data_IF_927449951273
#
_entry.id   IF_927449951273
#
_cell.length_a   1.000
_cell.length_b   1.000
_cell.length_c   1.000
_cell.angle_alpha   90.00
_cell.angle_beta   90.00
_cell.angle_gamma   90.00
#
_symmetry.space_group_name_H-M   'P 1'
#
loop_
_entity.id
_entity.type
_entity.pdbx_description
1 polymer ?
#
# COMPACT_ATOMS: atom_id res chain seq x y z
N UNK A 1 10.48 -6.74 -8.54
CA UNK A 1 11.40 -7.60 -9.10
C UNK A 1 12.28 -5.41 -9.90
N UNK A 2 13.46 -6.38 -10.16
CA UNK A 2 14.09 -4.05 -10.56
C UNK A 2 14.31 -4.63 -12.02
N UNK A 3 13.37 -3.28 -12.93
CA UNK A 3 13.60 -3.73 -14.57
C UNK A 3 15.35 -3.06 -14.66
N UNK A 4 15.23 -3.40 -16.25
CA UNK A 4 16.82 -2.69 -16.30
C UNK A 4 16.83 -1.18 -16.86
N UNK A 5 15.63 -0.53 -16.41
CA UNK A 5 15.56 0.99 -16.33
C UNK A 5 14.83 1.29 -15.05
N UNK A 6 15.74 0.59 -13.74
CA UNK A 6 15.77 0.87 -12.88
C UNK A 6 14.03 0.63 -11.95
N UNK A 7 13.13 0.39 -12.70
CA UNK A 7 11.86 0.49 -12.04
C UNK A 7 11.57 -0.54 -11.22
N UNK A 8 10.62 -0.73 -10.51
CA UNK A 8 10.43 -1.91 -9.38
C UNK A 8 8.70 -2.17 -9.52
N UNK A 9 8.95 -3.47 -10.08
CA UNK A 9 7.87 -4.30 -9.91
C UNK A 9 7.36 -4.93 -8.94
N UNK A 10 6.40 -5.39 -9.15
CA UNK A 10 6.06 -7.11 -8.53
C UNK A 10 5.57 -7.87 -9.56
N UNK A 11 6.54 -9.15 -9.21
CA UNK A 11 6.94 -10.00 -9.79
C UNK A 11 5.50 -10.51 -10.54
N UNK A 12 4.35 -10.70 -9.93
CA UNK A 12 3.15 -10.96 -10.75
C UNK A 12 2.45 -10.04 -11.46
N UNK A 13 2.45 -8.63 -10.93
CA UNK A 13 1.79 -7.80 -12.07
C UNK A 13 2.30 -7.54 -13.03
N UNK A 14 3.72 -7.86 -13.33
CA UNK A 14 4.60 -7.79 -14.51
C UNK A 14 4.37 -8.93 -15.31
N UNK A 15 4.09 -10.03 -14.93
CA UNK A 15 3.70 -11.37 -15.48
C UNK A 15 2.42 -10.74 -16.15
N UNK A 16 1.32 -10.89 -15.34
CA UNK A 16 -0.18 -10.51 -15.95
C UNK A 16 -0.10 -9.28 -17.19
N UNK A 17 0.93 -8.36 -16.76
CA UNK A 17 1.02 -7.21 -17.84
C UNK A 17 1.87 -7.86 -19.52
N UNK A 18 2.66 -8.68 -19.22
CA UNK A 18 3.36 -9.57 -20.15
C UNK A 18 2.43 -10.46 -20.90
N UNK A 19 1.86 -10.85 -20.23
CA UNK A 19 0.56 -11.96 -21.10
C UNK A 19 -0.45 -11.14 -21.68
N UNK A 20 -0.67 -9.39 -21.23
CA UNK A 20 -1.73 -8.94 -22.56
C UNK A 20 -1.52 -8.10 -23.26
N UNK A 21 -0.23 -7.86 -23.40
CA UNK A 21 0.32 -6.78 -24.19
C UNK A 21 1.06 -7.40 -25.03
N UNK A 22 1.90 -8.78 -25.18
CA UNK A 22 2.67 -9.52 -26.47
C UNK A 22 3.72 -8.92 -26.17
N UNK A 23 4.37 -7.28 -26.29
CA UNK A 23 5.28 -6.58 -26.55
C UNK A 23 5.64 -6.02 -25.31
N UNK A 24 6.58 -6.44 -24.46
CA UNK A 24 7.08 -6.30 -22.96
C UNK A 24 7.69 -4.93 -22.79
N UNK A 25 7.23 -4.02 -22.58
CA UNK A 25 7.76 -2.69 -22.69
C UNK A 25 7.73 -1.71 -21.38
N UNK A 26 8.38 -1.38 -20.67
CA UNK A 26 8.45 -1.15 -19.00
C UNK A 26 6.75 -0.14 -19.04
N UNK A 27 6.20 -0.38 -18.00
CA UNK A 27 4.87 0.99 -17.91
C UNK A 27 5.78 2.16 -17.49
N UNK A 28 6.58 2.16 -17.11
CA UNK A 28 6.83 3.88 -16.72
C UNK A 28 7.85 4.70 -17.43
N UNK A 29 8.13 4.04 -18.38
CA UNK A 29 9.33 4.76 -19.57
C UNK A 29 8.93 4.14 -21.00
N UNK A 30 8.06 2.84 -21.24
CA UNK A 30 8.34 2.42 -22.40
C UNK A 30 9.42 1.80 -22.98
N UNK A 31 10.55 1.96 -22.11
CA UNK A 31 11.87 0.98 -22.36
C UNK A 31 11.37 -0.12 -23.00
N UNK A 32 12.29 -1.15 -23.70
CA UNK A 32 12.08 -2.65 -24.00
C UNK A 32 12.42 -2.78 -23.24
N UNK A 33 12.02 -4.08 -22.23
CA UNK A 33 12.00 -4.86 -21.47
C UNK A 33 13.25 -6.16 -21.29
N UNK A 34 14.27 -6.05 -21.57
CA UNK A 34 15.40 -7.05 -21.62
C UNK A 34 15.60 -8.42 -20.70
N UNK A 35 15.10 -8.83 -19.59
CA UNK A 35 14.56 -9.44 -18.66
C UNK A 35 14.25 -10.65 -18.94
N UNK A 36 14.91 -11.60 -19.35
CA UNK A 36 14.42 -13.44 -19.19
C UNK A 36 13.37 -13.34 -18.09
N UNK A 37 12.05 -13.62 -18.44
CA UNK A 37 10.85 -14.20 -17.75
C UNK A 37 11.28 -15.44 -16.87
N UNK A 38 11.88 -16.17 -17.42
CA UNK A 38 11.88 -17.71 -18.02
C UNK A 38 12.71 -18.61 -16.76
N UNK A 39 12.68 -18.25 -15.04
CA UNK A 39 12.82 -18.53 -14.13
C UNK A 39 12.23 -19.18 -13.40
N UNK A 40 12.23 -20.66 -13.41
CA UNK A 40 11.22 -21.47 -13.09
C UNK A 40 11.40 -21.48 -11.27
N UNK A 41 10.52 -22.26 -10.74
CA UNK A 41 10.03 -22.38 -9.42
C UNK A 41 11.00 -22.97 -9.01
N UNK A 42 11.91 -22.28 -8.17
CA UNK A 42 12.63 -23.32 -6.90
C UNK A 42 12.02 -23.05 -5.69
N UNK A 43 12.07 -23.81 -4.42
CA UNK A 43 11.62 -23.95 -3.30
C UNK A 43 12.86 -23.35 -2.29
N UNK A 44 12.17 -22.04 -1.62
CA UNK A 44 13.23 -21.66 -1.03
C UNK A 44 12.65 -20.84 0.09
N UNK A 45 12.00 -21.73 1.08
CA UNK A 45 11.41 -20.98 2.25
C UNK A 45 12.38 -20.56 3.26
N UNK A 46 11.87 -19.38 4.18
CA UNK A 46 11.88 -19.21 5.30
C UNK A 46 13.60 -18.32 5.51
N UNK A 47 13.28 -16.97 5.75
CA UNK A 47 13.86 -16.35 6.70
C UNK A 47 12.92 -14.98 6.55
N UNK A 48 12.02 -14.74 6.69
CA UNK A 48 10.96 -13.55 6.51
C UNK A 48 11.11 -13.11 8.48
N UNK A 49 11.70 -12.16 8.51
CA UNK A 49 12.00 -11.56 9.86
C UNK A 49 10.48 -11.54 10.41
N UNK A 50 10.09 -11.96 11.30
CA UNK A 50 8.96 -11.71 12.66
C UNK A 50 8.51 -9.77 12.13
N UNK A 51 8.45 -9.15 11.61
CA UNK A 51 7.95 -7.69 12.22
C UNK A 51 6.45 -8.33 12.35
N UNK A 52 5.87 -7.63 13.44
CA UNK A 52 4.69 -7.70 14.29
C UNK A 52 3.57 -7.32 12.92
N UNK A 53 3.02 -8.32 12.00
CA UNK A 53 1.94 -7.79 11.02
C UNK A 53 0.65 -7.08 11.85
N UNK A 54 0.61 -5.65 11.64
CA UNK A 54 -0.89 -4.97 12.37
C UNK A 54 -1.93 -5.84 11.88
N UNK A 55 -2.64 -5.97 13.09
CA UNK A 55 -3.76 -7.33 13.04
C UNK A 55 -5.01 -6.50 12.02
N UNK A 56 -5.21 -6.73 10.95
CA UNK A 56 -6.38 -6.16 9.94
C UNK A 56 -5.90 -5.50 8.94
N UNK A 57 -4.49 -5.39 8.69
CA UNK A 57 -3.66 -5.02 7.78
C UNK A 57 -3.28 -5.93 6.56
N UNK A 58 -2.93 -5.63 4.82
CA UNK A 58 -2.55 -6.32 4.31
C UNK A 58 -1.19 -6.54 4.60
N UNK A 59 -0.36 -7.73 4.43
CA UNK A 59 0.90 -8.12 4.32
C UNK A 59 2.02 -6.86 3.31
N UNK A 60 1.12 -6.36 2.48
CA UNK A 60 1.89 -5.46 1.17
C UNK A 60 1.40 -3.88 2.15
N UNK A 61 0.88 -3.87 3.11
CA UNK A 61 0.91 -2.61 3.57
C UNK A 61 1.99 -1.83 3.92
N UNK A 62 1.78 -0.39 3.74
CA UNK A 62 2.71 0.70 3.92
C UNK A 62 2.97 0.67 5.43
N UNK A 63 2.12 0.20 6.20
CA UNK A 63 2.74 0.47 7.62
C UNK A 63 3.54 -1.19 8.21
N UNK A 64 3.54 -1.69 7.40
CA UNK A 64 4.27 -2.96 7.55
C UNK A 64 6.11 -2.45 7.07
N UNK A 65 5.95 -1.12 6.70
CA UNK A 65 7.26 -0.81 5.98
C UNK A 65 7.95 0.72 6.72
N UNK A 66 7.19 0.77 7.50
CA UNK A 66 7.15 1.84 8.63
C UNK A 66 7.91 1.91 9.87
N UNK A 67 8.45 2.26 10.07
CA UNK A 67 8.26 2.82 11.96
C UNK A 67 7.08 3.05 12.36
N UNK A 68 6.58 2.58 13.04
CA UNK A 68 5.37 3.40 13.37
C UNK A 68 5.22 3.89 14.84
N UNK A 69 6.79 3.10 15.53
CA UNK A 69 6.64 4.06 16.87
C UNK A 69 7.24 5.83 16.29
N UNK A 70 7.80 5.84 15.37
CA UNK A 70 8.06 7.39 14.80
C UNK A 70 7.52 8.13 13.69
N UNK A 71 5.89 7.50 13.69
CA UNK A 71 4.95 8.01 12.73
C UNK A 71 4.59 9.03 13.49
N UNK A 72 4.85 10.29 12.84
CA UNK A 72 4.24 11.73 12.33
C UNK A 72 2.96 11.90 11.98
N UNK A 73 2.32 11.95 12.49
CA UNK A 73 0.53 12.79 11.86
C UNK A 73 0.74 13.29 10.73
N UNK A 74 0.23 13.09 9.36
CA UNK A 74 0.20 14.15 8.57
C UNK A 74 -1.00 15.06 8.69
N UNK A 75 -0.50 16.68 8.27
CA UNK A 75 -1.63 17.47 8.59
C UNK A 75 -3.26 17.35 8.04
N UNK A 76 -2.85 16.46 6.87
CA UNK A 76 -4.35 15.91 6.41
C UNK A 76 -5.54 14.94 7.55
N UNK A 77 -4.12 14.41 7.92
CA UNK A 77 -5.19 12.94 8.47
C UNK A 77 -5.64 13.80 10.02
N UNK A 78 -4.69 14.65 10.56
CA UNK A 78 -5.25 15.77 11.81
C UNK A 78 -6.79 16.52 11.69
N UNK A 79 -6.61 17.12 10.66
CA UNK A 79 -7.58 17.86 9.95
C UNK A 79 -9.03 16.42 9.47
N UNK A 80 -9.03 15.46 8.57
CA UNK A 80 -9.85 13.81 8.49
C UNK A 80 -10.40 13.73 10.37
N UNK A 81 -9.06 14.11 10.86
CA UNK A 81 -9.84 13.39 12.99
C UNK A 81 -10.30 14.26 13.12
N UNK A 82 -10.78 16.00 13.22
CA UNK A 82 -11.24 17.19 13.80
C UNK A 82 -12.54 16.79 12.95
N UNK A 83 -12.83 16.56 11.03
CA UNK A 83 -13.89 17.03 10.20
C UNK A 83 -14.46 15.59 11.15
N UNK A 84 -14.48 14.31 11.55
CA UNK A 84 -14.93 13.08 12.06
C UNK A 84 -15.68 13.36 13.06
N UNK A 85 -14.50 14.32 14.20
CA UNK A 85 -15.31 14.73 15.74
C UNK A 85 -16.63 15.34 15.65
N UNK A 86 -16.15 16.64 14.65
CA UNK A 86 -17.56 17.63 14.33
C UNK A 86 -18.58 17.10 13.90
N UNK A 87 -18.37 16.25 12.49
CA UNK A 87 -19.79 15.17 11.73
C UNK A 87 -20.07 14.56 13.33
N UNK A 88 -19.42 14.03 14.26
CA UNK A 88 -20.15 12.71 15.19
C UNK A 88 -20.46 13.50 16.17
N UNK A 89 -20.13 14.26 16.54
CA UNK A 89 -20.74 15.31 17.28
C UNK A 89 -22.26 16.22 17.09
N UNK A 90 -22.27 16.64 15.78
CA UNK A 90 -23.66 16.95 14.84
C UNK A 90 -24.70 16.06 14.91
N UNK A 91 -24.26 14.72 14.62
CA UNK A 91 -25.12 13.68 13.89
C UNK A 91 -24.17 11.95 14.52
N UNK A 92 -24.57 11.31 15.15
CA UNK A 92 -23.75 10.31 15.59
C UNK A 92 -23.78 8.82 14.66
N UNK A 93 -25.31 9.34 13.24
CA UNK A 93 -25.22 8.06 12.32
C UNK A 93 -25.03 8.95 11.22
N UNK A 94 -24.34 9.79 11.21
CA UNK A 94 -23.71 10.75 9.74
C UNK A 94 -22.62 9.38 9.36
N UNK A 95 -22.49 10.07 8.08
CA UNK A 95 -21.25 8.67 7.41
C UNK A 95 -20.59 9.65 6.09
N UNK A 96 -19.26 9.23 5.84
CA UNK A 96 -18.06 10.18 5.38
C UNK A 96 -17.80 8.94 4.26
N UNK A 97 -17.39 9.70 3.43
CA UNK A 97 -16.20 9.02 2.22
C UNK A 97 -14.88 9.66 2.08
N UNK A 98 -14.21 8.74 2.08
CA UNK A 98 -12.89 9.54 1.85
C UNK A 98 -11.82 9.01 0.71
N UNK A 99 -11.60 9.82 -0.55
CA UNK A 99 -11.23 9.42 -1.36
C UNK A 99 -9.60 9.53 -1.31
N UNK A 100 -8.71 9.21 -2.17
CA UNK A 100 -7.29 9.22 -2.10
C UNK A 100 -6.78 8.37 -3.29
N UNK A 101 -5.83 9.20 -4.22
CA UNK A 101 -4.99 8.63 -5.27
C UNK A 101 -4.26 7.90 -4.86
N UNK A 102 -3.61 7.81 -3.38
CA UNK A 102 -2.87 6.72 -3.18
C UNK A 102 -3.32 6.05 -2.03
N UNK A 103 -3.13 4.82 -2.65
CA UNK A 103 -3.99 3.41 -1.52
C UNK A 103 -3.09 3.35 -0.38
N UNK A 104 -1.95 3.69 -0.11
CA UNK A 104 -1.07 3.18 0.77
C UNK A 104 -1.41 4.80 1.99
N UNK A 105 -1.78 5.54 1.51
CA UNK A 105 -2.21 6.61 2.52
C UNK A 105 -3.52 6.70 3.15
N UNK A 106 -4.74 5.76 2.14
CA UNK A 106 -5.78 5.06 2.98
C UNK A 106 -5.05 3.73 4.28
N UNK A 107 -4.21 3.24 3.74
CA UNK A 107 -3.72 2.61 5.04
C UNK A 107 -3.28 3.18 6.26
N UNK A 108 -2.78 4.49 6.17
CA UNK A 108 -2.11 5.40 7.52
C UNK A 108 -3.64 6.15 8.02
N UNK A 109 -4.60 6.17 7.19
CA UNK A 109 -5.51 7.09 7.69
C UNK A 109 -6.60 6.05 8.56
N UNK A 110 -6.52 4.41 7.82
CA UNK A 110 -7.03 3.53 8.40
C UNK A 110 -6.47 3.45 10.05
N UNK A 111 -4.89 2.80 9.90
CA UNK A 111 -4.33 3.21 10.77
C UNK A 111 -4.40 4.28 11.99
N UNK A 112 -4.42 5.12 11.77
CA UNK A 112 -5.11 6.32 12.64
C UNK A 112 -6.07 6.14 12.75
N UNK A 113 -6.61 6.65 12.63
CA UNK A 113 -8.50 6.19 13.22
C UNK A 113 -8.35 4.90 13.93
N UNK A 114 -7.99 3.96 14.10
CA UNK A 114 -8.08 2.69 15.01
C UNK A 114 -7.12 3.30 16.01
N UNK A 115 -6.10 3.60 15.64
CA UNK A 115 -5.31 4.56 17.06
C UNK A 115 -5.68 5.49 17.70
N UNK A 116 -6.52 6.31 17.13
CA UNK A 116 -7.22 7.05 18.35
C UNK A 116 -8.48 6.85 18.48
N UNK A 117 -8.73 5.21 18.67
CA UNK A 117 -9.82 5.01 19.89
C UNK A 117 -11.20 5.24 18.77
N UNK A 118 -11.10 5.61 17.14
CA UNK A 118 -12.65 6.51 16.52
C UNK A 118 -13.10 4.70 16.18
N UNK A 119 -13.74 4.31 16.58
CA UNK A 119 -14.76 2.93 15.98
C UNK A 119 -16.16 3.68 14.74
N UNK A 120 -15.52 3.36 13.64
CA UNK A 120 -16.76 3.66 12.63
C UNK A 120 -17.60 2.19 12.68
#
# INVERSE_FOLDING_TARGET
MVSSCEHIFCKACLLDFSASLGQVSCPNCSKPLTADFSTKADGGESQLRKITSVKGFRSSSILNRIHLNDFQTSTKIEALGEEIRDMVDRDGSAKGIVFSQFTSYLDLIHYSLIKSGVIY
#
